data_IF_324174928357
#
_entry.id   IF_324174928357
#
_cell.length_a   1.000
_cell.length_b   1.000
_cell.length_c   1.000
_cell.angle_alpha   90.00
_cell.angle_beta   90.00
_cell.angle_gamma   90.00
#
_symmetry.space_group_name_H-M   'P 1'
#
loop_
_entity.id
_entity.type
_entity.pdbx_description
1 polymer ?
#
# COMPACT_ATOMS: atom_id res chain seq x y z
N UNK A 1 16.34 12.54 -15.20
CA UNK A 1 14.72 12.68 -14.21
C UNK A 1 14.34 11.54 -13.39
N UNK A 2 14.22 12.14 -12.15
CA UNK A 2 13.63 11.24 -11.13
C UNK A 2 12.44 10.25 -11.58
N UNK A 3 12.35 9.24 -12.10
CA UNK A 3 11.84 7.94 -12.02
C UNK A 3 10.79 8.20 -10.36
N UNK A 4 9.29 8.02 -11.10
CA UNK A 4 7.99 8.03 -10.00
C UNK A 4 8.44 9.16 -9.23
N UNK A 5 8.29 10.45 -9.48
CA UNK A 5 8.22 11.80 -8.72
C UNK A 5 6.77 11.34 -7.02
N UNK A 6 5.93 11.03 -7.58
CA UNK A 6 4.85 10.67 -6.84
C UNK A 6 4.88 9.37 -5.56
N UNK A 7 5.21 8.50 -6.13
CA UNK A 7 6.10 7.51 -4.84
C UNK A 7 7.02 7.84 -4.32
N UNK A 8 7.94 8.67 -5.01
CA UNK A 8 9.37 9.39 -4.15
C UNK A 8 8.76 10.09 -3.32
N UNK A 9 7.74 10.79 -3.06
CA UNK A 9 7.36 11.36 -2.16
C UNK A 9 6.87 10.99 -1.03
N UNK A 10 6.79 9.41 -0.94
CA UNK A 10 6.43 8.89 0.29
C UNK A 10 7.57 8.41 1.03
N UNK A 11 8.78 8.40 0.52
CA UNK A 11 10.10 7.99 1.08
C UNK A 11 9.73 8.69 2.82
N UNK A 12 10.17 7.65 3.66
CA UNK A 12 10.16 8.03 5.33
C UNK A 12 9.28 7.37 6.04
N UNK A 13 8.92 7.30 7.08
CA UNK A 13 8.06 6.77 8.17
C UNK A 13 6.26 7.40 8.09
N UNK A 14 5.70 6.56 8.09
CA UNK A 14 4.25 6.86 8.16
C UNK A 14 3.80 6.00 9.17
N UNK A 15 2.61 6.69 10.12
CA UNK A 15 1.84 6.19 11.09
C UNK A 15 0.14 6.55 10.69
N UNK A 16 -0.74 5.05 11.36
CA UNK A 16 -1.77 5.45 10.76
C UNK A 16 -2.91 4.33 11.12
N UNK A 17 -4.12 4.16 10.51
CA UNK A 17 -4.72 3.29 10.79
C UNK A 17 -5.58 3.13 9.90
N UNK A 18 -5.55 1.66 9.77
CA UNK A 18 -5.88 0.73 8.73
C UNK A 18 -7.64 0.51 9.36
N UNK A 19 -8.76 0.58 8.17
CA UNK A 19 -9.99 0.26 8.66
C UNK A 19 -10.63 -0.46 7.20
N UNK A 20 -11.43 -1.81 7.30
CA UNK A 20 -11.62 -3.02 7.01
C UNK A 20 -13.27 -2.17 7.08
N UNK A 21 -13.84 -2.38 5.70
CA UNK A 21 -15.41 -2.38 5.94
C UNK A 21 -15.59 -3.08 4.69
N UNK A 22 -16.75 -4.15 5.60
CA UNK A 22 -17.62 -4.47 3.91
C UNK A 22 -18.57 -3.95 2.95
N UNK A 23 -18.60 -4.12 2.42
CA UNK A 23 -19.45 -3.76 1.01
C UNK A 23 -20.86 -2.75 1.54
N UNK A 24 -21.26 -2.96 3.06
CA UNK A 24 -22.57 -1.91 2.92
C UNK A 24 -21.87 -1.05 4.31
N UNK A 25 -20.63 -0.87 4.39
CA UNK A 25 -19.61 -0.07 5.19
C UNK A 25 -19.60 -0.03 6.48
N UNK A 26 -20.11 -1.35 6.95
CA UNK A 26 -19.69 -1.29 8.45
C UNK A 26 -18.60 -1.86 8.37
N UNK A 27 -17.65 -1.48 9.70
CA UNK A 27 -16.76 -1.54 10.18
C UNK A 27 -16.45 -3.18 10.27
N UNK A 28 -15.50 -3.72 10.30
CA UNK A 28 -15.11 -5.43 10.41
C UNK A 28 -13.70 -5.85 10.81
N UNK A 29 -13.09 -4.67 10.83
CA UNK A 29 -11.73 -4.93 11.35
C UNK A 29 -10.71 -3.58 11.25
N UNK A 30 -10.08 -2.99 12.70
CA UNK A 30 -9.29 -2.00 12.51
C UNK A 30 -8.38 -2.15 13.44
N UNK A 31 -7.03 -1.58 13.16
CA UNK A 31 -6.08 -1.80 13.58
C UNK A 31 -5.19 -0.82 13.09
N UNK A 32 -3.94 -0.48 14.09
CA UNK A 32 -2.65 0.54 13.86
C UNK A 32 -1.80 0.33 12.43
N UNK A 33 -1.07 0.78 11.96
CA UNK A 33 -0.09 0.76 10.83
C UNK A 33 1.18 1.60 10.99
N UNK A 34 2.24 1.05 11.08
CA UNK A 34 3.39 2.18 10.78
C UNK A 34 4.19 1.40 9.45
N UNK A 35 4.08 2.39 8.60
CA UNK A 35 5.21 2.15 6.97
C UNK A 35 6.29 2.81 7.12
N UNK A 36 7.27 2.23 6.94
CA UNK A 36 8.36 3.13 6.29
C UNK A 36 8.36 2.61 4.48
N UNK A 37 9.11 3.58 4.01
CA UNK A 37 9.20 3.50 2.35
C UNK A 37 10.77 3.90 2.43
N UNK A 38 11.48 2.90 1.56
CA UNK A 38 12.85 3.74 1.22
C UNK A 38 13.35 3.33 -0.09
N UNK A 39 14.35 4.02 -0.62
CA UNK A 39 14.62 4.34 -1.87
C UNK A 39 16.11 3.86 -1.93
N UNK A 40 16.33 2.51 -2.10
CA UNK A 40 17.92 2.44 -2.06
C UNK A 40 18.87 3.29 -2.91
N UNK A 41 19.91 3.82 -2.58
CA UNK A 41 20.85 4.52 -3.46
C UNK A 41 21.23 3.73 -4.78
N UNK A 42 21.23 2.75 -4.84
CA UNK A 42 21.95 1.92 -5.65
C UNK A 42 21.29 0.13 -5.49
N UNK A 43 21.24 -0.02 -6.87
CA UNK A 43 20.77 -1.57 -6.79
C UNK A 43 19.58 -1.58 -7.12
N UNK A 44 19.19 -3.31 -6.64
CA UNK A 44 18.02 -3.83 -6.34
C UNK A 44 17.40 -4.18 -5.71
N UNK A 45 16.21 -4.05 -4.57
CA UNK A 45 15.07 -3.18 -5.26
C UNK A 45 15.53 -1.44 -5.43
N UNK A 46 14.16 -1.19 -6.12
CA UNK A 46 14.10 0.82 -6.51
C UNK A 46 13.41 1.16 -4.98
N UNK A 47 12.74 -0.02 -4.90
CA UNK A 47 11.17 0.65 -4.04
C UNK A 47 11.55 -0.67 -3.13
N UNK A 48 11.68 -0.19 -1.32
CA UNK A 48 11.49 -1.19 -0.36
C UNK A 48 10.14 -0.62 0.95
N UNK A 49 8.73 -1.38 1.36
CA UNK A 49 8.19 -0.92 1.51
C UNK A 49 8.38 -2.19 2.89
N UNK A 50 8.36 -1.66 4.14
CA UNK A 50 8.35 -2.27 5.30
C UNK A 50 7.38 -2.05 6.10
N UNK A 51 6.28 -2.98 6.70
CA UNK A 51 5.04 -2.50 7.19
C UNK A 51 4.83 -3.09 8.41
N UNK A 52 4.32 -2.61 10.03
CA UNK A 52 4.24 -3.03 11.07
C UNK A 52 2.61 -3.16 10.84
N UNK A 53 1.57 -3.88 11.39
CA UNK A 53 0.66 -3.91 11.65
C UNK A 53 0.43 -4.04 13.48
N UNK A 54 -0.24 -3.48 13.99
CA UNK A 54 -1.14 -3.94 15.76
C UNK A 54 -2.40 -3.71 16.05
N UNK A 55 -2.67 -5.00 16.18
CA UNK A 55 -4.46 -4.85 16.65
C UNK A 55 -4.41 -4.34 18.19
N UNK A 56 -5.52 -4.17 18.66
CA UNK A 56 -6.08 -3.75 20.29
C UNK A 56 -5.45 -5.08 21.07
N UNK A 57 -5.99 -6.05 20.71
CA UNK A 57 -5.45 -7.29 21.56
C UNK A 57 -4.06 -7.74 21.24
N UNK A 58 -3.54 -7.18 20.71
CA UNK A 58 -1.85 -7.16 20.82
C UNK A 58 -1.21 -7.90 20.04
N UNK A 59 -2.10 -8.68 18.60
CA UNK A 59 -1.81 -9.09 17.79
C UNK A 59 -0.76 -7.90 16.81
N UNK A 60 0.57 -8.40 16.66
CA UNK A 60 1.28 -8.03 15.46
C UNK A 60 1.79 -8.69 14.25
N UNK A 61 1.53 -8.24 12.83
CA UNK A 61 2.12 -8.72 12.03
C UNK A 61 3.25 -7.83 11.08
N UNK A 62 4.53 -8.29 10.43
CA UNK A 62 4.96 -7.33 9.99
C UNK A 62 5.47 -7.89 8.64
N UNK A 63 5.58 -6.75 7.45
CA UNK A 63 5.48 -7.43 6.14
C UNK A 63 6.59 -6.44 5.79
N UNK A 64 7.13 -7.28 4.62
CA UNK A 64 8.51 -6.71 3.37
C UNK A 64 7.73 -6.49 2.23
N UNK A 65 8.25 -5.41 1.35
CA UNK A 65 7.44 -5.89 -0.05
C UNK A 65 8.54 -4.78 -0.91
N UNK A 66 9.54 -5.71 -1.52
CA UNK A 66 10.39 -4.97 -2.63
C UNK A 66 9.67 -4.97 -3.95
N UNK A 67 9.93 -3.30 -4.36
CA UNK A 67 9.74 -3.11 -5.38
C UNK A 67 10.86 -2.85 -6.67
N UNK A 68 10.54 -3.06 -7.96
CA UNK A 68 11.24 -3.34 -9.13
C UNK A 68 10.81 -2.04 -10.25
N UNK A 69 11.74 -1.36 -11.03
CA UNK A 69 11.52 -0.89 -12.23
C UNK A 69 11.29 -1.64 -13.21
N UNK A 70 9.95 -1.33 -14.19
CA UNK A 70 9.70 -2.11 -15.09
C UNK A 70 9.00 -1.21 -16.42
N UNK A 71 9.62 -0.60 -16.91
CA UNK A 71 9.13 0.47 -18.04
C UNK A 71 8.53 1.67 -16.91
N UNK A 72 7.71 2.05 -17.07
CA UNK A 72 6.81 3.23 -16.34
C UNK A 72 6.06 2.33 -15.12
N UNK A 73 6.12 1.19 -14.96
CA UNK A 73 5.66 0.33 -13.53
C UNK A 73 6.30 0.02 -12.66
N UNK A 74 6.18 -0.03 -11.49
CA UNK A 74 6.90 -0.83 -10.45
C UNK A 74 6.49 -2.03 -10.16
N UNK A 75 7.04 -3.05 -10.20
CA UNK A 75 6.71 -4.40 -10.51
C UNK A 75 7.08 -5.12 -8.70
N UNK A 76 6.11 -5.67 -8.12
CA UNK A 76 5.85 -6.45 -6.64
C UNK A 76 5.88 -8.14 -7.14
N UNK A 77 6.58 -8.95 -6.67
CA UNK A 77 6.56 -10.43 -7.05
C UNK A 77 7.06 -10.47 -5.67
N UNK A 78 6.45 -10.80 -4.63
CA UNK A 78 6.40 -11.53 -3.20
C UNK A 78 5.75 -12.95 -3.02
N UNK A 79 6.01 -13.90 -2.00
CA UNK A 79 5.12 -14.72 -1.88
C UNK A 79 3.58 -14.93 -1.72
N UNK A 80 3.01 -13.78 -0.95
CA UNK A 80 1.28 -13.47 -0.67
C UNK A 80 0.99 -12.59 -1.78
N UNK A 81 1.46 -12.44 -3.10
CA UNK A 81 1.11 -11.61 -3.97
C UNK A 81 1.80 -10.77 -4.64
N UNK A 82 1.32 -11.11 -6.14
CA UNK A 82 1.84 -10.60 -7.56
C UNK A 82 1.40 -9.16 -7.59
N UNK A 83 2.40 -8.06 -8.21
CA UNK A 83 1.58 -6.97 -9.40
C UNK A 83 2.47 -5.60 -9.47
N UNK A 84 1.77 -4.29 -9.53
CA UNK A 84 2.08 -3.08 -10.45
C UNK A 84 1.82 -2.24 -9.60
N UNK A 85 2.60 -1.15 -9.30
CA UNK A 85 2.51 0.17 -9.21
C UNK A 85 2.76 1.04 -10.61
N UNK A 86 1.57 2.12 -10.62
CA UNK A 86 2.22 3.34 -11.46
C UNK A 86 1.71 4.86 -10.96
N UNK A 87 1.83 5.71 -11.69
CA UNK A 87 2.00 7.48 -11.43
C UNK A 87 0.57 7.39 -12.26
N UNK A 88 -0.68 8.19 -12.57
CA UNK A 88 -1.55 8.91 -12.65
C UNK A 88 -2.03 10.30 -12.24
N UNK A 89 -1.43 10.99 -12.91
CA UNK A 89 -2.33 12.96 -12.22
C UNK A 89 -1.30 12.98 -10.77
N UNK A 90 -0.52 12.91 -10.11
CA UNK A 90 0.13 12.79 -9.17
C UNK A 90 -0.15 11.88 -7.74
N UNK A 91 -1.09 11.10 -8.13
CA UNK A 91 -1.53 9.92 -7.44
C UNK A 91 -0.73 8.92 -7.66
N UNK A 92 -0.89 7.51 -6.63
CA UNK A 92 0.13 6.33 -7.04
C UNK A 92 -1.20 4.98 -7.17
N UNK A 93 -0.93 4.70 -7.85
CA UNK A 93 -2.05 3.11 -8.55
C UNK A 93 -1.22 1.91 -8.28
N UNK A 94 -2.12 1.46 -7.60
CA UNK A 94 -1.56 -0.31 -7.79
C UNK A 94 -2.94 -1.35 -8.24
N UNK A 95 -2.36 -2.55 -8.73
CA UNK A 95 -3.45 -3.85 -8.88
C UNK A 95 -2.23 -4.81 -8.49
N UNK A 96 -2.97 -5.46 -7.14
CA UNK A 96 -2.13 -6.80 -6.62
C UNK A 96 -2.98 -7.87 -6.55
N UNK A 97 -2.57 -9.27 -7.05
CA UNK A 97 -3.31 -10.48 -7.20
C UNK A 97 -2.66 -11.03 -6.05
N UNK A 98 -3.62 -11.53 -5.30
CA UNK A 98 -3.26 -12.73 -4.24
C UNK A 98 -2.58 -13.88 -4.72
N UNK A 99 -1.60 -14.52 -3.81
CA UNK A 99 -1.32 -15.68 -4.31
C UNK A 99 -1.77 -16.06 -3.51
N UNK A 100 -1.75 -16.12 -2.55
CA UNK A 100 -2.25 -17.38 -1.20
C UNK A 100 -3.49 -16.99 -1.28
N UNK A 101 -4.63 -16.62 -1.81
CA UNK A 101 -5.48 -16.62 -1.71
C UNK A 101 -6.05 -16.58 -3.05
N UNK A 102 -6.36 -17.43 -3.69
CA UNK A 102 -6.48 -17.85 -5.62
C UNK A 102 -8.40 -17.11 -5.94
N UNK A 103 -7.90 -16.14 -6.85
CA UNK A 103 -9.47 -15.25 -7.42
C UNK A 103 -9.27 -14.08 -7.10
N UNK A 104 -8.48 -13.81 -5.39
CA UNK A 104 -8.46 -12.54 -4.62
C UNK A 104 -7.68 -11.01 -5.55
N UNK A 105 -8.01 -10.32 -5.30
CA UNK A 105 -6.83 -9.12 -5.46
C UNK A 105 -7.42 -7.66 -5.10
N UNK A 106 -6.29 -6.71 -5.14
CA UNK A 106 -6.91 -5.42 -4.96
C UNK A 106 -6.23 -4.41 -5.78
N UNK A 107 -7.26 -3.21 -5.97
CA UNK A 107 -6.57 -2.34 -6.55
C UNK A 107 -6.47 -0.94 -5.58
N UNK A 108 -5.43 -0.38 -5.22
CA UNK A 108 -5.12 0.45 -4.50
C UNK A 108 -5.19 1.93 -5.19
N UNK A 109 -5.29 3.20 -4.17
CA UNK A 109 -5.09 4.58 -5.00
C UNK A 109 -4.74 4.97 -3.50
N UNK A 110 -3.33 5.45 -4.04
CA UNK A 110 -3.17 6.19 -2.57
C UNK A 110 -2.89 7.84 -2.96
N UNK A 111 -3.51 8.95 -2.20
CA UNK A 111 -3.50 10.32 -2.46
C UNK A 111 -2.33 11.06 -1.43
N UNK A 112 -1.60 11.84 -1.47
CA UNK A 112 -0.84 12.57 -0.68
C UNK A 112 -1.45 13.86 -0.38
N UNK A 113 -1.69 14.63 0.66
CA UNK A 113 -1.98 15.90 0.79
C UNK A 113 -0.82 16.58 0.21
N UNK A 114 -1.44 18.07 -0.05
CA UNK A 114 -0.34 19.10 -0.24
C UNK A 114 0.81 19.50 0.47
N UNK A 115 0.59 19.35 1.50
CA UNK A 115 1.64 19.57 2.34
C UNK A 115 2.57 18.67 2.71
N UNK A 116 2.44 16.97 2.03
CA UNK A 116 3.64 16.19 2.23
C UNK A 116 3.27 15.30 3.42
N UNK A 117 2.41 15.86 4.25
CA UNK A 117 2.41 15.41 5.58
C UNK A 117 1.31 14.42 6.00
N UNK A 118 0.41 14.49 5.21
CA UNK A 118 -0.68 13.35 5.31
C UNK A 118 -1.40 12.52 4.40
N UNK A 119 -1.55 11.48 4.08
CA UNK A 119 -1.95 10.50 2.60
C UNK A 119 -2.97 9.77 3.24
N UNK A 120 -4.10 9.64 2.46
CA UNK A 120 -4.81 8.81 2.28
C UNK A 120 -4.88 7.89 1.11
N UNK A 121 -4.80 6.57 1.78
CA UNK A 121 -5.05 4.95 0.93
C UNK A 121 -6.48 4.22 1.36
N UNK A 122 -6.94 4.30 -0.16
CA UNK A 122 -8.16 3.55 -0.57
C UNK A 122 -7.86 2.32 -1.55
N UNK A 123 -8.17 1.11 -0.80
CA UNK A 123 -8.21 -0.42 -1.42
C UNK A 123 -9.55 -0.87 -1.84
N UNK A 124 -10.07 -1.27 -2.79
CA UNK A 124 -10.92 -2.48 -3.00
C UNK A 124 -10.62 -3.59 -3.41
N UNK A 125 -11.08 -4.46 -2.19
CA UNK A 125 -11.02 -5.92 -2.50
C UNK A 125 -12.15 -6.61 -3.50
N UNK A 126 -11.09 -7.68 -4.24
CA UNK A 126 -12.43 -8.12 -5.28
C UNK A 126 -11.56 -9.74 -5.33
N UNK A 127 -13.02 -10.57 -4.81
CA UNK A 127 -12.97 -12.12 -5.30
C UNK A 127 -13.76 -12.43 -6.63
N UNK A 128 -13.23 -13.09 -7.18
CA UNK A 128 -13.90 -13.74 -8.46
C UNK A 128 -15.04 -12.54 -8.70
N UNK A 129 -14.19 -11.44 -9.34
CA UNK A 129 -14.74 -9.82 -10.07
C UNK A 129 -15.79 -9.27 -8.69
N UNK A 130 -16.00 -9.94 -7.92
CA UNK A 130 -17.37 -9.24 -6.96
C UNK A 130 -16.34 -8.82 -6.13
N UNK A 131 -16.48 -7.36 -6.10
CA UNK A 131 -16.62 -6.08 -4.33
C UNK A 131 -16.47 -7.35 -3.32
N UNK A 132 -15.80 -7.35 -2.11
CA UNK A 132 -15.76 -8.16 -1.48
C UNK A 132 -15.24 -7.20 -0.05
N UNK A 133 -14.92 -6.35 0.11
CA UNK A 133 -14.19 -5.40 1.63
C UNK A 133 -13.46 -4.43 0.56
N UNK A 134 -13.72 -2.76 1.51
CA UNK A 134 -12.67 -2.01 1.31
C UNK A 134 -11.66 -1.77 2.49
N UNK A 135 -10.61 -0.96 2.30
CA UNK A 135 -9.54 -0.50 3.13
C UNK A 135 -9.52 0.70 2.69
N UNK A 136 -9.61 1.98 4.04
CA UNK A 136 -9.59 2.70 4.39
C UNK A 136 -8.39 3.04 5.17
N UNK A 137 -7.30 3.67 4.72
CA UNK A 137 -5.59 3.78 5.46
C UNK A 137 -5.70 5.98 5.85
N UNK A 138 -5.88 5.63 6.94
CA UNK A 138 -5.43 7.22 7.50
C UNK A 138 -4.05 7.23 8.04
N UNK A 139 -3.21 8.21 7.23
CA UNK A 139 -1.48 8.32 7.83
C UNK A 139 -0.85 9.52 7.75
N UNK A 140 -0.03 9.31 8.54
CA UNK A 140 0.66 10.98 8.73
C UNK A 140 2.19 10.63 9.00
N UNK A 141 3.08 11.36 8.35
CA UNK A 141 4.75 11.38 8.23
C UNK A 141 4.63 11.13 9.59
N UNK A 142 5.72 10.31 10.34
CA UNK A 142 6.16 10.56 11.75
C UNK A 142 8.01 11.59 11.84
N UNK A 143 7.59 12.25 12.72
CA UNK A 143 7.68 13.29 13.23
C UNK A 143 9.77 12.94 12.93
#
# INVERSE_FOLDING_TARGET
>A
MTHFPAMRAHEGVWEGVYTHLDTDGAVVDRHKARVICDFPASGDPFYVQHIRFEWPDGRLREDRFDGRISGDEIVFDTPTFSGRAWESAGLVLLNLDRKDEPGAHFTEIIVMAPDGRTRARTWHWFRDGVLVRRTLCDERRAG
#
